data_IF_419052749477
#
_entry.id   IF_419052749477
#
_cell.length_a   1.000
_cell.length_b   1.000
_cell.length_c   1.000
_cell.angle_alpha   90.00
_cell.angle_beta   90.00
_cell.angle_gamma   90.00
#
_symmetry.space_group_name_H-M   'P 1'
#
loop_
_entity.id
_entity.type
_entity.pdbx_description
1 polymer ?
2 non-polymer ?
3 non-polymer ?
4 non-polymer ?
5 water ?
#
# COMPACT_ATOMS: atom_id res chain seq x y z
N UNK A 8 5.79 31.69 4.35
CA UNK A 8 6.79 31.35 5.37
C UNK A 8 8.09 30.81 4.74
N UNK A 9 8.97 30.23 5.57
CA UNK A 9 10.21 29.61 5.09
C UNK A 9 10.40 28.24 5.74
N UNK A 10 11.41 27.51 5.28
CA UNK A 10 11.71 26.19 5.86
C UNK A 10 12.48 26.34 7.17
N UNK A 11 12.27 25.40 8.09
CA UNK A 11 12.97 25.44 9.39
C UNK A 11 14.47 25.42 9.16
N UNK A 12 15.21 26.07 10.05
CA UNK A 12 16.66 26.18 9.91
C UNK A 12 17.30 24.80 9.96
N UNK A 13 16.77 23.93 10.81
CA UNK A 13 17.34 22.60 10.98
C UNK A 13 17.20 21.77 9.71
N UNK A 14 16.09 21.98 9.00
CA UNK A 14 15.88 21.30 7.74
C UNK A 14 16.90 21.81 6.73
N UNK A 15 16.90 23.14 6.53
CA UNK A 15 17.80 23.82 5.61
C UNK A 15 19.24 23.43 5.85
N UNK A 16 19.56 23.11 7.10
CA UNK A 16 20.93 22.84 7.45
C UNK A 16 21.48 21.57 6.81
N UNK A 17 20.58 20.61 6.53
CA UNK A 17 20.96 19.31 6.01
C UNK A 17 20.53 19.07 4.58
N UNK A 18 19.56 19.86 4.12
CA UNK A 18 18.94 19.62 2.82
C UNK A 18 18.74 20.91 2.04
N UNK A 19 18.82 20.78 0.72
CA UNK A 19 18.49 21.86 -0.21
C UNK A 19 17.15 21.53 -0.83
N UNK A 20 16.20 22.46 -0.76
CA UNK A 20 14.84 22.17 -1.22
C UNK A 20 14.64 22.54 -2.68
N UNK A 21 13.75 21.79 -3.33
CA UNK A 21 13.53 21.96 -4.76
C UNK A 21 12.04 21.90 -5.10
N UNK A 22 11.74 21.45 -6.32
CA UNK A 22 10.40 21.52 -6.89
C UNK A 22 9.38 20.62 -6.20
N UNK A 23 8.11 20.94 -6.40
CA UNK A 23 7.01 20.12 -5.90
C UNK A 23 6.88 18.86 -6.76
N UNK A 24 6.55 17.74 -6.12
CA UNK A 24 6.33 16.50 -6.85
C UNK A 24 4.85 16.15 -6.91
N UNK A 25 4.17 16.32 -5.77
CA UNK A 25 2.73 16.17 -5.68
C UNK A 25 2.13 17.14 -4.67
N UNK A 26 0.82 16.99 -4.41
CA UNK A 26 0.14 17.85 -3.44
C UNK A 26 -1.31 17.41 -3.22
N UNK A 31 1.68 17.78 1.02
CA UNK A 31 2.49 18.02 -0.17
C UNK A 31 3.86 17.34 -0.10
N UNK A 32 4.44 17.08 -1.28
CA UNK A 32 5.74 16.41 -1.37
C UNK A 32 6.71 17.20 -2.23
N UNK A 33 7.89 17.47 -1.69
CA UNK A 33 8.90 18.23 -2.43
C UNK A 33 10.17 17.44 -2.68
N UNK A 34 10.81 17.74 -3.79
CA UNK A 34 12.13 17.20 -4.10
C UNK A 34 13.18 17.94 -3.27
N UNK A 35 14.19 17.22 -2.82
CA UNK A 35 15.23 17.85 -2.03
C UNK A 35 16.54 17.08 -2.17
N UNK A 36 17.66 17.76 -1.97
CA UNK A 36 18.96 17.09 -2.01
C UNK A 36 19.60 17.10 -0.63
N UNK A 37 20.12 15.96 -0.22
CA UNK A 37 20.82 15.87 1.05
C UNK A 37 22.23 16.45 0.87
N UNK A 38 22.55 17.47 1.65
CA UNK A 38 23.84 18.16 1.52
C UNK A 38 25.04 17.22 1.60
N UNK A 39 25.01 16.29 2.53
CA UNK A 39 26.15 15.43 2.81
C UNK A 39 26.51 14.49 1.67
N UNK A 40 25.52 14.08 0.88
CA UNK A 40 25.73 13.05 -0.12
C UNK A 40 25.40 13.52 -1.51
N UNK A 41 24.73 14.67 -1.57
CA UNK A 41 24.21 15.20 -2.83
C UNK A 41 23.25 14.22 -3.47
N UNK A 42 22.65 13.39 -2.64
CA UNK A 42 21.70 12.42 -3.14
C UNK A 42 20.31 13.02 -3.07
N UNK A 43 19.42 12.55 -3.95
CA UNK A 43 18.07 13.09 -4.00
C UNK A 43 17.18 12.40 -2.99
N UNK A 44 16.33 13.18 -2.33
CA UNK A 44 15.36 12.65 -1.39
C UNK A 44 14.01 13.31 -1.59
N UNK A 45 12.98 12.74 -0.99
CA UNK A 45 11.67 13.38 -1.02
C UNK A 45 11.31 13.83 0.39
N UNK A 46 10.71 15.01 0.50
CA UNK A 46 10.28 15.49 1.81
C UNK A 46 8.78 15.77 1.82
N UNK A 47 8.05 14.98 2.60
CA UNK A 47 6.61 15.14 2.72
C UNK A 47 6.31 16.13 3.84
N UNK A 48 5.69 17.23 3.48
CA UNK A 48 5.36 18.27 4.43
C UNK A 48 3.93 18.11 4.92
N UNK A 49 3.79 17.88 6.21
CA UNK A 49 2.48 17.76 6.84
C UNK A 49 2.23 18.92 7.80
N UNK A 50 1.33 19.82 7.42
CA UNK A 50 1.02 21.01 8.22
C UNK A 50 0.33 20.68 9.55
N UNK A 51 0.65 21.44 10.59
CA UNK A 51 0.03 21.27 11.89
C UNK A 51 -1.32 22.00 11.96
N UNK A 64 -3.59 16.14 14.02
CA UNK A 64 -2.28 16.17 13.33
C UNK A 64 -1.22 15.37 14.09
N UNK A 65 -0.82 15.87 15.25
CA UNK A 65 0.23 15.24 16.06
C UNK A 65 0.21 13.71 16.08
N UNK A 66 -0.99 13.12 16.12
CA UNK A 66 -1.17 11.68 16.32
C UNK A 66 -0.84 10.86 15.08
N UNK A 67 -1.47 11.20 13.96
CA UNK A 67 -1.21 10.51 12.71
C UNK A 67 0.29 10.41 12.42
N UNK A 68 1.00 11.49 12.69
CA UNK A 68 2.42 11.56 12.42
C UNK A 68 3.24 10.80 13.45
N UNK A 69 2.84 10.90 14.72
CA UNK A 69 3.54 10.16 15.77
C UNK A 69 3.60 8.67 15.41
N UNK A 70 2.46 8.11 15.03
CA UNK A 70 2.41 6.69 14.71
C UNK A 70 3.12 6.41 13.39
N UNK A 71 2.92 7.27 12.40
CA UNK A 71 3.52 7.08 11.10
C UNK A 71 5.05 6.97 11.21
N UNK A 72 5.65 7.87 11.96
CA UNK A 72 7.09 7.82 12.18
C UNK A 72 7.47 6.53 12.91
N UNK A 73 6.80 6.26 14.03
CA UNK A 73 7.08 5.08 14.81
C UNK A 73 6.99 3.82 13.94
N UNK A 74 6.03 3.79 13.02
CA UNK A 74 5.89 2.64 12.14
C UNK A 74 7.02 2.56 11.11
N UNK A 75 7.22 3.64 10.38
CA UNK A 75 8.29 3.69 9.38
C UNK A 75 9.66 3.34 9.98
N UNK A 76 9.90 3.77 11.21
CA UNK A 76 11.18 3.51 11.84
C UNK A 76 11.41 2.01 12.07
N UNK A 77 10.34 1.31 12.41
CA UNK A 77 10.47 -0.07 12.83
C UNK A 77 10.42 -1.04 11.66
N UNK A 78 9.85 -0.60 10.54
CA UNK A 78 9.63 -1.49 9.40
C UNK A 78 10.85 -1.58 8.52
N UNK A 79 11.09 -2.79 8.00
CA UNK A 79 12.23 -2.99 7.13
C UNK A 79 11.92 -3.97 6.02
N UNK A 80 11.44 -3.46 4.90
CA UNK A 80 11.09 -4.29 3.76
C UNK A 80 11.25 -3.53 2.43
N UNK A 81 11.72 -4.22 1.39
CA UNK A 81 12.02 -3.65 0.07
C UNK A 81 10.84 -2.95 -0.58
N UNK A 82 9.63 -3.42 -0.30
CA UNK A 82 8.46 -2.83 -0.92
C UNK A 82 7.70 -1.93 0.04
N UNK A 83 8.42 -1.38 1.01
CA UNK A 83 7.86 -0.40 1.93
C UNK A 83 8.81 0.79 2.08
N UNK A 84 8.30 1.99 1.81
CA UNK A 84 9.13 3.21 1.87
C UNK A 84 9.86 3.39 3.20
N UNK A 85 11.12 3.83 3.14
CA UNK A 85 11.92 4.02 4.35
C UNK A 85 12.00 5.50 4.73
N UNK A 86 12.06 5.77 6.03
CA UNK A 86 12.21 7.12 6.50
C UNK A 86 13.69 7.40 6.72
N UNK A 87 14.10 8.61 6.39
CA UNK A 87 15.51 8.99 6.40
C UNK A 87 15.80 10.03 7.47
N UNK A 88 14.79 10.82 7.80
CA UNK A 88 14.95 11.89 8.75
C UNK A 88 13.59 12.51 9.08
N UNK A 89 13.51 13.19 10.21
CA UNK A 89 12.24 13.80 10.62
C UNK A 89 12.43 15.17 11.28
N UNK A 90 11.48 16.07 11.00
CA UNK A 90 11.54 17.43 11.52
C UNK A 90 10.20 17.93 12.08
N UNK A 91 10.18 18.12 13.39
CA UNK A 91 9.02 18.61 14.11
C UNK A 91 9.15 20.12 14.32
N UNK A 92 8.49 20.90 13.47
CA UNK A 92 8.62 22.35 13.51
C UNK A 92 7.30 23.08 13.26
N UNK A 93 7.36 24.24 12.61
CA UNK A 93 6.14 24.97 12.28
C UNK A 93 5.16 24.01 11.62
N UNK A 94 5.72 23.07 10.88
CA UNK A 94 4.98 21.98 10.27
C UNK A 94 5.79 20.71 10.49
N UNK A 95 5.26 19.59 10.00
CA UNK A 95 5.98 18.33 10.10
C UNK A 95 6.72 18.07 8.80
N UNK A 96 7.97 17.62 8.92
CA UNK A 96 8.77 17.29 7.76
C UNK A 96 9.28 15.88 7.83
N UNK A 97 8.86 15.06 6.86
CA UNK A 97 9.31 13.69 6.84
C UNK A 97 10.13 13.41 5.59
N UNK A 98 11.39 13.03 5.81
CA UNK A 98 12.33 12.82 4.73
C UNK A 98 12.33 11.35 4.31
N UNK A 99 12.06 11.11 3.04
CA UNK A 99 11.91 9.76 2.53
C UNK A 99 12.77 9.47 1.31
N UNK A 100 12.93 8.18 1.02
CA UNK A 100 13.52 7.74 -0.22
C UNK A 100 12.73 8.30 -1.38
N UNK A 101 13.41 8.78 -2.40
CA UNK A 101 12.73 9.32 -3.58
C UNK A 101 12.37 8.22 -4.56
N UNK A 102 11.10 8.21 -4.99
CA UNK A 102 10.61 7.26 -5.98
C UNK A 102 10.42 7.97 -7.31
N UNK A 103 11.36 7.78 -8.23
CA UNK A 103 11.34 8.53 -9.47
C UNK A 103 10.23 8.08 -10.41
N UNK A 104 9.73 6.86 -10.21
CA UNK A 104 8.63 6.37 -11.00
C UNK A 104 7.35 7.15 -10.77
N UNK A 105 7.24 7.76 -9.60
CA UNK A 105 6.03 8.49 -9.24
C UNK A 105 4.95 7.55 -8.73
N UNK A 106 3.71 8.03 -8.76
CA UNK A 106 2.58 7.27 -8.26
C UNK A 106 2.07 6.26 -9.29
N UNK A 107 1.50 5.18 -8.79
CA UNK A 107 0.87 4.20 -9.65
C UNK A 107 -0.37 4.84 -10.25
N UNK A 108 -1.05 5.65 -9.45
CA UNK A 108 -2.25 6.33 -9.93
C UNK A 108 -2.01 6.88 -11.33
N UNK A 109 -0.90 7.59 -11.52
CA UNK A 109 -0.61 8.23 -12.80
C UNK A 109 -0.48 7.22 -13.95
N UNK A 110 -0.39 5.94 -13.63
CA UNK A 110 -0.28 4.91 -14.67
C UNK A 110 -1.62 4.34 -15.08
N UNK A 111 -2.69 4.70 -14.36
CA UNK A 111 -3.97 4.05 -14.59
C UNK A 111 -5.14 5.02 -14.69
N UNK A 112 -4.89 6.29 -14.40
CA UNK A 112 -5.94 7.28 -14.53
C UNK A 112 -6.24 7.47 -16.01
N UNK A 113 -7.45 7.94 -16.30
CA UNK A 113 -7.89 8.11 -17.68
C UNK A 113 -7.88 6.81 -18.46
N UNK A 114 -8.52 5.78 -17.88
CA UNK A 114 -8.63 4.45 -18.51
C UNK A 114 -7.34 3.90 -19.13
N UNK A 115 -6.19 4.48 -18.77
CA UNK A 115 -4.93 3.84 -19.11
C UNK A 115 -4.94 2.46 -18.45
N UNK A 116 -4.18 1.52 -19.00
CA UNK A 116 -4.19 0.18 -18.43
C UNK A 116 -2.87 -0.53 -18.64
N UNK A 117 -2.48 -1.27 -17.61
CA UNK A 117 -1.20 -1.97 -17.57
C UNK A 117 -1.30 -3.34 -18.23
N UNK A 118 -0.26 -3.73 -18.95
CA UNK A 118 -0.27 -5.07 -19.52
C UNK A 118 -0.26 -6.09 -18.38
N UNK A 119 -1.01 -7.17 -18.55
CA UNK A 119 -1.22 -8.12 -17.46
C UNK A 119 0.07 -8.48 -16.74
N UNK A 120 1.17 -8.54 -17.50
CA UNK A 120 2.44 -9.00 -16.95
C UNK A 120 3.01 -8.00 -15.96
N UNK A 121 2.80 -6.72 -16.26
CA UNK A 121 3.23 -5.67 -15.37
C UNK A 121 2.35 -5.65 -14.13
N UNK A 122 1.07 -5.98 -14.29
CA UNK A 122 0.16 -6.05 -13.15
C UNK A 122 0.64 -7.09 -12.16
N UNK A 123 1.00 -8.26 -12.66
CA UNK A 123 1.44 -9.34 -11.82
C UNK A 123 2.65 -8.87 -11.04
N UNK A 124 3.65 -8.37 -11.76
CA UNK A 124 4.88 -7.91 -11.13
C UNK A 124 4.62 -6.92 -9.99
N UNK A 125 3.79 -5.92 -10.27
CA UNK A 125 3.45 -4.91 -9.28
C UNK A 125 2.67 -5.52 -8.13
N UNK A 126 1.65 -6.32 -8.46
CA UNK A 126 0.75 -6.80 -7.44
C UNK A 126 1.45 -7.75 -6.48
N UNK A 127 2.35 -8.54 -7.03
CA UNK A 127 3.15 -9.45 -6.25
C UNK A 127 3.92 -8.68 -5.18
N UNK A 128 4.48 -7.53 -5.57
CA UNK A 128 5.22 -6.73 -4.61
C UNK A 128 4.27 -6.14 -3.56
N UNK A 129 3.15 -5.61 -4.02
CA UNK A 129 2.12 -5.17 -3.10
C UNK A 129 1.77 -6.29 -2.10
N UNK A 130 1.62 -7.51 -2.58
CA UNK A 130 1.24 -8.61 -1.70
C UNK A 130 2.29 -8.90 -0.65
N UNK A 131 3.55 -8.91 -1.05
CA UNK A 131 4.63 -9.16 -0.12
C UNK A 131 4.64 -8.07 0.94
N UNK A 132 4.48 -6.83 0.49
CA UNK A 132 4.52 -5.71 1.39
C UNK A 132 3.42 -5.85 2.42
N UNK A 133 2.20 -5.99 1.94
CA UNK A 133 1.07 -6.05 2.85
C UNK A 133 1.11 -7.31 3.71
N UNK A 134 1.63 -8.39 3.16
CA UNK A 134 1.80 -9.57 3.96
C UNK A 134 2.71 -9.20 5.11
N UNK A 135 3.79 -8.51 4.78
CA UNK A 135 4.78 -8.10 5.75
C UNK A 135 4.17 -7.23 6.84
N UNK A 136 3.37 -6.25 6.44
CA UNK A 136 2.66 -5.42 7.40
C UNK A 136 1.84 -6.27 8.34
N UNK A 137 1.08 -7.21 7.79
CA UNK A 137 0.20 -8.00 8.63
C UNK A 137 0.99 -8.89 9.57
N UNK A 138 2.04 -9.51 9.06
CA UNK A 138 2.91 -10.32 9.92
C UNK A 138 3.42 -9.54 11.12
N UNK A 139 3.61 -8.25 10.95
CA UNK A 139 4.09 -7.35 12.00
C UNK A 139 2.98 -6.60 12.71
N UNK A 140 1.75 -7.09 12.63
CA UNK A 140 0.62 -6.48 13.32
C UNK A 140 0.26 -5.05 12.95
N UNK A 141 0.43 -4.68 11.69
CA UNK A 141 0.05 -3.36 11.21
C UNK A 141 -0.92 -3.42 10.04
N UNK A 142 -1.98 -2.62 10.13
CA UNK A 142 -2.98 -2.54 9.07
C UNK A 142 -2.89 -1.18 8.38
N UNK A 143 -2.64 -1.18 7.08
CA UNK A 143 -2.45 0.07 6.35
C UNK A 143 -3.70 0.95 6.33
N UNK A 144 -4.79 0.40 5.79
CA UNK A 144 -6.10 1.05 5.85
C UNK A 144 -6.37 2.11 4.80
N UNK A 145 -5.32 2.56 4.11
CA UNK A 145 -5.53 3.51 3.04
C UNK A 145 -4.80 3.13 1.74
N UNK A 146 -4.91 1.88 1.32
CA UNK A 146 -4.27 1.43 0.08
C UNK A 146 -5.04 1.90 -1.15
N UNK A 147 -4.35 2.60 -2.03
CA UNK A 147 -4.92 3.14 -3.27
C UNK A 147 -3.75 3.28 -4.23
N UNK A 148 -4.06 3.47 -5.52
CA UNK A 148 -3.00 3.67 -6.51
C UNK A 148 -2.04 4.81 -6.15
N UNK A 149 -2.52 5.86 -5.49
CA UNK A 149 -1.65 6.99 -5.18
C UNK A 149 -0.69 6.75 -4.01
N UNK A 150 -0.90 5.68 -3.26
CA UNK A 150 0.01 5.35 -2.17
C UNK A 150 0.95 4.23 -2.54
N UNK A 151 0.91 3.84 -3.81
CA UNK A 151 1.87 2.90 -4.36
C UNK A 151 2.81 3.68 -5.28
N UNK A 152 4.11 3.59 -5.01
CA UNK A 152 5.10 4.35 -5.75
C UNK A 152 6.04 3.47 -6.55
N UNK A 153 6.41 3.93 -7.74
CA UNK A 153 7.33 3.21 -8.61
C UNK A 153 8.77 3.73 -8.45
N UNK A 154 9.75 2.83 -8.48
CA UNK A 154 11.13 3.23 -8.22
C UNK A 154 11.78 3.89 -9.44
N UNK A 155 11.23 3.64 -10.61
CA UNK A 155 11.81 4.21 -11.82
C UNK A 155 10.76 4.36 -12.91
N UNK A 156 11.17 4.94 -14.03
CA UNK A 156 10.25 5.17 -15.11
C UNK A 156 10.16 3.94 -16.02
N UNK A 157 11.04 2.98 -15.79
CA UNK A 157 10.92 1.68 -16.43
C UNK A 157 9.62 1.09 -15.94
N UNK A 158 8.90 0.37 -16.80
CA UNK A 158 7.67 -0.26 -16.34
C UNK A 158 8.01 -1.53 -15.59
N UNK A 159 9.27 -1.95 -15.66
CA UNK A 159 9.76 -2.98 -14.77
C UNK A 159 10.54 -2.29 -13.65
N UNK A 160 9.94 -2.23 -12.47
CA UNK A 160 10.60 -1.56 -11.36
C UNK A 160 10.14 -2.12 -10.02
N UNK A 161 10.75 -1.62 -8.95
CA UNK A 161 10.28 -1.98 -7.63
C UNK A 161 9.18 -1.02 -7.29
N UNK A 162 8.18 -1.51 -6.57
CA UNK A 162 7.17 -0.61 -6.03
C UNK A 162 7.33 -0.57 -4.50
N UNK A 163 6.93 0.53 -3.89
CA UNK A 163 6.96 0.61 -2.44
C UNK A 163 5.66 1.21 -1.97
N UNK A 164 5.16 0.69 -0.85
CA UNK A 164 3.93 1.18 -0.24
C UNK A 164 4.25 2.40 0.60
N UNK A 165 3.39 3.40 0.54
CA UNK A 165 3.62 4.65 1.24
C UNK A 165 2.37 5.15 2.00
N UNK A 166 2.56 6.18 2.83
CA UNK A 166 1.48 6.87 3.54
C UNK A 166 0.80 6.07 4.66
N UNK A 167 1.44 6.00 5.81
CA UNK A 167 0.93 5.23 6.92
C UNK A 167 0.19 6.05 7.97
N UNK A 168 -0.32 7.21 7.56
CA UNK A 168 -1.08 8.06 8.45
C UNK A 168 -2.27 7.36 9.06
N UNK A 169 -3.00 6.61 8.25
CA UNK A 169 -4.21 5.96 8.71
C UNK A 169 -4.03 4.55 9.28
N UNK A 170 -2.78 4.08 9.37
CA UNK A 170 -2.53 2.72 9.85
C UNK A 170 -3.00 2.49 11.28
N UNK A 171 -3.35 1.26 11.58
CA UNK A 171 -3.65 0.85 12.95
C UNK A 171 -2.60 -0.14 13.36
N UNK A 172 -2.42 -0.29 14.67
CA UNK A 172 -1.51 -1.28 15.23
C UNK A 172 -2.32 -2.21 16.11
N UNK A 173 -2.16 -3.51 15.91
CA UNK A 173 -2.95 -4.48 16.66
C UNK A 173 -2.45 -4.68 18.09
N UNK A 176 -7.32 -6.68 21.94
CA UNK A 176 -6.78 -6.94 23.28
C UNK A 176 -7.67 -6.37 24.38
N UNK A 177 -8.52 -5.42 24.01
CA UNK A 177 -9.53 -4.92 24.95
C UNK A 177 -10.52 -6.05 25.13
N UNK A 178 -11.05 -6.53 24.02
CA UNK A 178 -11.95 -7.67 24.02
C UNK A 178 -11.28 -8.85 24.71
N UNK A 179 -10.03 -9.11 24.33
CA UNK A 179 -9.31 -10.23 24.89
C UNK A 179 -9.30 -10.19 26.42
N UNK A 180 -9.07 -9.00 26.97
CA UNK A 180 -9.08 -8.84 28.42
C UNK A 180 -10.47 -9.06 29.00
N UNK A 181 -11.47 -8.43 28.38
CA UNK A 181 -12.85 -8.63 28.78
C UNK A 181 -13.23 -10.10 28.71
N UNK A 182 -12.59 -10.84 27.83
CA UNK A 182 -12.92 -12.25 27.66
C UNK A 182 -12.49 -13.08 28.85
N UNK A 183 -11.79 -12.48 29.79
CA UNK A 183 -11.18 -13.25 30.87
C UNK A 183 -12.05 -13.33 32.13
N UNK A 184 -13.08 -12.50 32.20
CA UNK A 184 -13.98 -12.53 33.34
C UNK A 184 -15.28 -13.26 33.01
N UNK A 185 -16.03 -13.59 34.05
CA UNK A 185 -17.41 -14.02 33.87
C UNK A 185 -18.14 -12.85 33.25
N UNK A 186 -18.89 -13.11 32.17
CA UNK A 186 -19.58 -12.04 31.46
C UNK A 186 -20.54 -11.42 32.43
N UNK A 187 -21.70 -12.04 32.57
CA UNK A 187 -22.65 -11.70 33.62
C UNK A 187 -23.12 -10.24 33.60
N UNK A 188 -22.20 -9.28 33.56
CA UNK A 188 -22.58 -7.88 33.34
C UNK A 188 -22.25 -7.48 31.91
N UNK A 189 -21.72 -8.43 31.15
CA UNK A 189 -21.22 -8.17 29.82
C UNK A 189 -22.30 -8.11 28.73
N UNK A 190 -22.51 -6.93 28.16
CA UNK A 190 -23.51 -6.70 27.11
C UNK A 190 -23.41 -7.67 25.94
N UNK A 191 -24.57 -8.05 25.39
CA UNK A 191 -24.72 -8.98 24.27
C UNK A 191 -23.86 -8.64 23.03
N UNK A 192 -23.92 -7.38 22.60
CA UNK A 192 -23.27 -6.99 21.36
C UNK A 192 -21.79 -7.31 21.41
N UNK A 193 -21.21 -7.34 22.60
CA UNK A 193 -19.79 -7.57 22.72
C UNK A 193 -19.46 -9.03 22.43
N UNK A 194 -20.21 -9.93 23.07
CA UNK A 194 -20.09 -11.36 22.85
C UNK A 194 -20.35 -11.72 21.38
N UNK A 195 -21.20 -10.95 20.73
CA UNK A 195 -21.46 -11.17 19.31
C UNK A 195 -20.31 -10.70 18.44
N UNK A 196 -19.50 -9.77 18.93
CA UNK A 196 -18.36 -9.30 18.15
C UNK A 196 -17.20 -10.29 18.15
N UNK A 197 -17.24 -11.29 19.02
CA UNK A 197 -16.17 -12.27 19.08
C UNK A 197 -16.05 -13.04 17.76
N UNK A 198 -17.17 -13.30 17.11
CA UNK A 198 -17.20 -13.99 15.84
C UNK A 198 -16.18 -13.45 14.85
N UNK A 199 -16.18 -12.13 14.69
CA UNK A 199 -15.35 -11.48 13.66
C UNK A 199 -14.08 -10.82 14.18
N UNK A 200 -14.02 -10.58 15.49
CA UNK A 200 -12.83 -9.97 16.06
C UNK A 200 -11.57 -10.57 15.45
N UNK A 201 -10.61 -9.70 15.14
CA UNK A 201 -9.32 -10.15 14.64
C UNK A 201 -9.20 -10.22 13.12
N UNK A 202 -10.20 -9.71 12.39
CA UNK A 202 -10.14 -9.74 10.94
C UNK A 202 -10.06 -8.37 10.26
N UNK A 203 -9.65 -7.36 11.02
CA UNK A 203 -9.53 -6.01 10.48
C UNK A 203 -8.58 -5.92 9.29
N UNK A 204 -7.54 -6.74 9.32
CA UNK A 204 -6.53 -6.73 8.27
C UNK A 204 -7.16 -7.03 6.93
N UNK A 205 -8.36 -7.59 6.95
CA UNK A 205 -8.98 -7.99 5.70
C UNK A 205 -9.37 -6.77 4.86
N UNK A 206 -9.52 -5.61 5.46
CA UNK A 206 -9.91 -4.44 4.68
C UNK A 206 -8.80 -4.07 3.70
N UNK A 207 -7.56 -4.41 4.06
CA UNK A 207 -6.42 -4.21 3.17
C UNK A 207 -6.50 -5.18 1.98
N UNK A 208 -7.00 -6.37 2.24
CA UNK A 208 -7.14 -7.33 1.16
C UNK A 208 -8.23 -6.87 0.22
N UNK A 209 -9.33 -6.37 0.75
CA UNK A 209 -10.32 -5.73 -0.11
C UNK A 209 -9.64 -4.70 -1.01
N UNK A 210 -8.99 -3.71 -0.40
CA UNK A 210 -8.36 -2.63 -1.14
C UNK A 210 -7.42 -3.15 -2.23
N UNK A 211 -6.63 -4.16 -1.88
CA UNK A 211 -5.73 -4.73 -2.87
C UNK A 211 -6.55 -5.22 -4.06
N UNK A 212 -7.69 -5.83 -3.76
CA UNK A 212 -8.58 -6.36 -4.78
C UNK A 212 -9.07 -5.27 -5.71
N UNK A 213 -9.52 -4.16 -5.14
CA UNK A 213 -9.96 -3.02 -5.94
C UNK A 213 -8.81 -2.46 -6.79
N UNK A 214 -7.61 -2.45 -6.23
CA UNK A 214 -6.46 -1.95 -6.98
C UNK A 214 -6.14 -2.86 -8.17
N UNK A 215 -6.23 -4.16 -7.98
CA UNK A 215 -5.84 -5.12 -9.00
C UNK A 215 -6.83 -5.04 -10.16
N UNK A 216 -8.10 -4.88 -9.81
CA UNK A 216 -9.16 -4.67 -10.77
C UNK A 216 -8.85 -3.47 -11.64
N UNK A 217 -8.64 -2.32 -10.99
CA UNK A 217 -8.33 -1.10 -11.72
C UNK A 217 -7.12 -1.29 -12.65
N UNK A 218 -6.09 -1.93 -12.15
CA UNK A 218 -4.87 -2.13 -12.93
C UNK A 218 -5.12 -2.93 -14.20
N UNK A 219 -5.85 -4.02 -14.06
CA UNK A 219 -6.11 -4.94 -15.17
C UNK A 219 -7.10 -4.38 -16.17
N UNK A 220 -8.10 -3.66 -15.69
CA UNK A 220 -9.21 -3.24 -16.52
C UNK A 220 -9.06 -1.78 -17.00
N UNK A 221 -8.42 -0.96 -16.20
CA UNK A 221 -8.33 0.45 -16.50
C UNK A 221 -9.48 1.22 -15.88
N UNK A 222 -10.46 0.50 -15.33
CA UNK A 222 -11.61 1.14 -14.68
C UNK A 222 -11.91 0.57 -13.28
N UNK A 223 -12.64 1.34 -12.45
CA UNK A 223 -13.03 0.94 -11.10
C UNK A 223 -14.19 -0.05 -11.05
N UNK A 224 -14.15 -0.97 -10.09
CA UNK A 224 -15.17 -1.99 -9.82
C UNK A 224 -16.46 -1.38 -9.33
N UNK A 225 -16.37 -0.31 -8.54
CA UNK A 225 -17.56 0.33 -8.00
C UNK A 225 -17.51 1.84 -8.22
N UNK A 226 -18.27 2.35 -9.18
CA UNK A 226 -18.34 3.79 -9.41
C UNK A 226 -19.79 4.22 -9.58
N UNK A 227 -20.00 5.52 -9.71
CA UNK A 227 -21.33 6.05 -9.92
C UNK A 227 -21.50 6.42 -11.39
N UNK A 228 -20.47 6.11 -12.18
CA UNK A 228 -20.46 6.34 -13.63
C UNK A 228 -21.36 5.35 -14.36
N UNK A 229 -22.51 5.86 -14.82
CA UNK A 229 -23.45 5.07 -15.62
C UNK A 229 -24.11 3.94 -14.84
N UNK A 230 -24.72 4.30 -13.72
CA UNK A 230 -25.38 3.35 -12.84
C UNK A 230 -26.27 4.11 -11.86
N UNK A 231 -27.41 3.52 -11.51
CA UNK A 231 -28.38 4.20 -10.64
C UNK A 231 -28.36 3.67 -9.20
N UNK A 232 -27.66 2.55 -8.99
CA UNK A 232 -27.52 2.01 -7.65
C UNK A 232 -26.40 2.73 -6.92
N UNK A 233 -26.58 2.98 -5.62
CA UNK A 233 -25.62 3.77 -4.87
C UNK A 233 -24.27 3.07 -4.74
N UNK A 234 -23.22 3.87 -4.59
CA UNK A 234 -21.88 3.32 -4.39
C UNK A 234 -21.87 2.42 -3.15
N UNK A 235 -22.43 2.92 -2.06
CA UNK A 235 -22.54 2.10 -0.87
C UNK A 235 -23.19 0.77 -1.21
N UNK A 236 -24.29 0.80 -1.96
CA UNK A 236 -25.02 -0.43 -2.25
C UNK A 236 -24.20 -1.41 -3.07
N UNK A 237 -23.49 -0.91 -4.07
CA UNK A 237 -22.64 -1.79 -4.87
C UNK A 237 -21.65 -2.51 -3.98
N UNK A 238 -20.93 -1.75 -3.16
CA UNK A 238 -19.84 -2.29 -2.35
C UNK A 238 -20.35 -3.29 -1.31
N UNK A 239 -21.45 -2.98 -0.64
CA UNK A 239 -21.98 -3.93 0.33
C UNK A 239 -22.53 -5.19 -0.35
N UNK A 240 -23.03 -5.06 -1.56
CA UNK A 240 -23.53 -6.21 -2.28
C UNK A 240 -22.39 -7.01 -2.92
N UNK A 241 -21.27 -6.34 -3.17
CA UNK A 241 -20.17 -6.95 -3.89
C UNK A 241 -20.44 -7.03 -5.38
N UNK A 242 -21.58 -6.51 -5.82
CA UNK A 242 -21.92 -6.57 -7.23
C UNK A 242 -21.16 -5.49 -7.98
N UNK A 243 -19.97 -5.82 -8.44
CA UNK A 243 -19.13 -4.86 -9.15
C UNK A 243 -19.50 -4.80 -10.62
N UNK A 244 -19.08 -3.71 -11.25
CA UNK A 244 -19.36 -3.46 -12.64
C UNK A 244 -18.46 -4.26 -13.56
N UNK A 245 -18.97 -5.36 -14.10
CA UNK A 245 -18.18 -6.21 -15.01
C UNK A 245 -18.41 -5.96 -16.51
N UNK A 246 -17.42 -5.40 -17.19
CA UNK A 246 -17.53 -5.07 -18.62
C UNK A 246 -16.71 -6.03 -19.46
N UNK A 247 -17.36 -7.08 -19.97
CA UNK A 247 -16.67 -8.18 -20.68
C UNK A 247 -15.79 -7.72 -21.84
N UNK A 248 -16.22 -6.71 -22.59
CA UNK A 248 -15.42 -6.23 -23.71
C UNK A 248 -13.98 -6.05 -23.25
N UNK A 249 -13.82 -5.41 -22.10
CA UNK A 249 -12.50 -5.10 -21.55
C UNK A 249 -11.80 -6.32 -20.96
N UNK A 250 -12.54 -7.09 -20.17
CA UNK A 250 -11.99 -8.20 -19.41
C UNK A 250 -11.60 -9.44 -20.22
N UNK A 251 -12.15 -9.55 -21.43
CA UNK A 251 -11.85 -10.68 -22.30
C UNK A 251 -10.35 -10.75 -22.58
N UNK A 252 -9.73 -9.57 -22.67
CA UNK A 252 -8.29 -9.48 -22.93
C UNK A 252 -7.50 -10.08 -21.76
N UNK A 253 -8.12 -10.10 -20.58
CA UNK A 253 -7.44 -10.51 -19.36
C UNK A 253 -7.62 -11.98 -19.05
N UNK A 254 -6.52 -12.63 -18.68
CA UNK A 254 -6.50 -14.00 -18.22
C UNK A 254 -7.64 -14.35 -17.28
N UNK A 255 -8.00 -15.63 -17.20
CA UNK A 255 -9.03 -16.08 -16.29
C UNK A 255 -8.48 -16.26 -14.88
N UNK A 256 -7.20 -16.61 -14.78
CA UNK A 256 -6.52 -16.71 -13.49
C UNK A 256 -6.54 -15.37 -12.76
N UNK A 257 -6.07 -14.33 -13.44
CA UNK A 257 -6.10 -12.97 -12.93
C UNK A 257 -7.47 -12.66 -12.35
N UNK A 258 -8.48 -12.65 -13.22
CA UNK A 258 -9.84 -12.38 -12.80
C UNK A 258 -10.30 -13.27 -11.65
N UNK A 259 -9.81 -14.50 -11.59
CA UNK A 259 -10.24 -15.40 -10.52
C UNK A 259 -9.75 -14.89 -9.18
N UNK A 260 -8.50 -14.42 -9.17
CA UNK A 260 -7.89 -13.90 -7.96
C UNK A 260 -8.58 -12.62 -7.49
N UNK A 261 -8.94 -11.78 -8.45
CA UNK A 261 -9.68 -10.58 -8.12
C UNK A 261 -10.95 -10.99 -7.41
N UNK A 262 -11.68 -11.94 -8.00
CA UNK A 262 -12.96 -12.39 -7.43
C UNK A 262 -12.81 -12.85 -5.98
N UNK A 263 -11.68 -13.47 -5.65
CA UNK A 263 -11.47 -14.00 -4.31
C UNK A 263 -11.08 -12.91 -3.30
N UNK A 264 -10.60 -11.77 -3.79
CA UNK A 264 -10.24 -10.66 -2.90
C UNK A 264 -11.46 -9.77 -2.69
N UNK A 265 -12.27 -9.61 -3.74
CA UNK A 265 -13.47 -8.81 -3.61
C UNK A 265 -14.61 -9.63 -3.03
N UNK A 266 -14.35 -10.30 -1.91
CA UNK A 266 -15.37 -11.06 -1.21
C UNK A 266 -15.91 -10.26 -0.03
N UNK A 267 -17.23 -10.17 0.03
CA UNK A 267 -17.90 -9.32 1.02
C UNK A 267 -17.67 -9.81 2.44
N UNK A 268 -17.68 -11.12 2.63
CA UNK A 268 -17.43 -11.72 3.95
C UNK A 268 -15.94 -11.66 4.28
N UNK A 269 -15.55 -10.85 5.28
CA UNK A 269 -14.13 -10.68 5.59
C UNK A 269 -13.46 -11.99 6.03
N UNK A 270 -14.22 -12.89 6.67
CA UNK A 270 -13.63 -14.14 7.16
C UNK A 270 -13.33 -15.09 5.99
N UNK A 271 -14.11 -14.95 4.94
CA UNK A 271 -13.93 -15.75 3.74
C UNK A 271 -12.95 -15.10 2.75
N UNK A 272 -12.73 -13.80 2.91
CA UNK A 272 -11.94 -13.08 1.93
C UNK A 272 -10.54 -13.68 1.86
N UNK A 273 -9.91 -13.60 0.69
CA UNK A 273 -8.54 -14.06 0.56
C UNK A 273 -7.62 -13.28 1.49
N UNK A 274 -6.64 -13.96 2.06
CA UNK A 274 -5.61 -13.30 2.84
C UNK A 274 -4.46 -13.07 1.88
N UNK A 275 -3.45 -12.33 2.30
CA UNK A 275 -2.26 -12.15 1.47
C UNK A 275 -1.61 -13.51 1.13
N UNK A 276 -1.46 -14.36 2.14
CA UNK A 276 -0.92 -15.70 1.93
C UNK A 276 -1.68 -16.48 0.84
N UNK A 277 -3.00 -16.49 0.94
CA UNK A 277 -3.83 -17.22 -0.02
C UNK A 277 -3.68 -16.60 -1.40
N UNK A 278 -3.53 -15.29 -1.44
CA UNK A 278 -3.33 -14.59 -2.70
C UNK A 278 -1.99 -15.02 -3.31
N UNK A 279 -0.95 -15.06 -2.48
CA UNK A 279 0.38 -15.44 -2.92
C UNK A 279 0.46 -16.88 -3.42
N UNK A 280 -0.37 -17.77 -2.85
CA UNK A 280 -0.44 -19.16 -3.26
C UNK A 280 -1.35 -19.35 -4.47
N UNK A 281 -2.04 -18.29 -4.88
CA UNK A 281 -2.96 -18.39 -6.00
C UNK A 281 -2.21 -18.68 -7.32
N UNK A 282 -2.79 -19.54 -8.15
CA UNK A 282 -2.19 -19.93 -9.43
C UNK A 282 -1.71 -18.74 -10.24
N UNK A 283 -2.43 -17.62 -10.19
CA UNK A 283 -2.06 -16.50 -11.05
C UNK A 283 -0.68 -15.97 -10.69
N UNK A 284 -0.21 -16.31 -9.49
CA UNK A 284 1.07 -15.78 -9.01
C UNK A 284 2.19 -16.82 -9.01
N UNK A 285 1.84 -18.06 -9.34
CA UNK A 285 2.85 -19.09 -9.53
C UNK A 285 3.47 -18.88 -10.90
N UNK A 286 4.33 -17.87 -11.00
CA UNK A 286 4.84 -17.39 -12.26
C UNK A 286 6.31 -17.08 -12.12
N UNK A 287 7.15 -18.08 -12.44
CA UNK A 287 8.55 -18.06 -12.09
C UNK A 287 9.34 -17.00 -12.83
N UNK A 288 8.83 -16.60 -13.98
CA UNK A 288 9.46 -15.54 -14.75
C UNK A 288 9.34 -14.23 -14.01
N UNK A 289 8.12 -13.91 -13.62
CA UNK A 289 7.84 -12.69 -12.88
C UNK A 289 8.69 -12.62 -11.61
N UNK A 290 8.70 -13.70 -10.84
CA UNK A 290 9.48 -13.70 -9.61
C UNK A 290 10.95 -13.44 -9.92
N UNK A 291 11.42 -13.97 -11.05
CA UNK A 291 12.81 -13.78 -11.43
C UNK A 291 13.09 -12.30 -11.62
N UNK A 292 12.24 -11.65 -12.41
CA UNK A 292 12.41 -10.24 -12.72
C UNK A 292 12.45 -9.37 -11.47
N UNK A 293 11.62 -9.73 -10.49
CA UNK A 293 11.58 -9.02 -9.23
C UNK A 293 12.88 -9.26 -8.45
N UNK A 294 13.30 -10.52 -8.39
CA UNK A 294 14.59 -10.88 -7.81
C UNK A 294 15.73 -10.13 -8.46
N UNK A 295 15.67 -10.03 -9.78
CA UNK A 295 16.73 -9.34 -10.52
C UNK A 295 16.71 -7.86 -10.18
N UNK A 296 15.52 -7.30 -10.02
CA UNK A 296 15.37 -5.88 -9.70
C UNK A 296 15.83 -5.58 -8.28
N UNK A 297 15.61 -6.54 -7.39
CA UNK A 297 16.07 -6.43 -6.01
C UNK A 297 17.58 -6.23 -5.94
N UNK A 298 18.32 -7.23 -6.38
CA UNK A 298 19.79 -7.16 -6.30
C UNK A 298 20.33 -5.94 -7.03
N UNK A 299 19.69 -5.59 -8.14
CA UNK A 299 20.10 -4.41 -8.89
C UNK A 299 20.07 -3.13 -8.02
N UNK A 300 19.16 -3.08 -7.06
CA UNK A 300 19.06 -1.94 -6.15
C UNK A 300 20.05 -2.06 -4.99
N UNK A 301 20.36 -3.29 -4.61
CA UNK A 301 21.23 -3.54 -3.48
C UNK A 301 22.73 -3.39 -3.77
N UNK A 302 23.07 -3.41 -5.06
CA UNK A 302 24.47 -3.24 -5.48
C UNK A 302 25.09 -2.06 -4.76
N UNK A 303 24.26 -1.05 -4.50
CA UNK A 303 24.70 0.19 -3.88
C UNK A 303 25.27 0.00 -2.48
N UNK A 304 24.62 -0.87 -1.70
CA UNK A 304 24.92 -1.02 -0.28
C UNK A 304 25.74 -2.26 0.02
N UNK A 305 25.75 -3.20 -0.92
CA UNK A 305 26.36 -4.50 -0.71
C UNK A 305 27.74 -4.48 -0.08
N UNK A 306 27.78 -4.71 1.23
CA UNK A 306 29.03 -4.98 1.94
C UNK A 306 29.61 -6.30 1.44
N UNK A 307 30.94 -6.42 1.47
CA UNK A 307 31.54 -7.74 1.21
C UNK A 307 31.26 -8.62 2.41
N UNK A 308 31.30 -9.93 2.24
CA UNK A 308 30.94 -10.79 3.36
C UNK A 308 31.69 -12.12 3.37
N UNK A 309 31.56 -12.80 4.51
CA UNK A 309 32.23 -14.06 4.78
C UNK A 309 31.84 -15.17 3.81
N UNK A 310 32.86 -15.85 3.29
CA UNK A 310 32.67 -17.02 2.43
C UNK A 310 32.70 -18.31 3.26
X LIG B 1 1.73 10.31 0.93
X LIG B 1 3.07 9.82 1.17
X LIG B 1 3.38 9.49 2.28
X LIG B 1 4.09 9.89 0.02
X LIG B 1 3.66 9.68 -1.30
X LIG B 1 4.55 9.80 -2.37
X LIG B 1 5.90 10.14 -2.14
X LIG B 1 6.77 10.27 -3.21
X LIG B 1 6.36 10.89 -4.37
X LIG B 1 7.20 11.01 -5.45
X LIG B 1 6.75 11.58 -6.64
X LIG B 1 5.36 11.78 -6.81
X LIG B 1 4.85 12.32 -8.00
X LIG B 1 5.71 12.62 -9.05
X LIG B 1 7.09 12.37 -8.92
X LIG B 1 8.19 12.57 -9.83
X LIG B 1 9.33 11.99 -9.19
X LIG B 1 8.92 11.71 -7.85
X LIG B 1 7.61 11.85 -7.72
X LIG B 1 8.49 10.47 -5.38
X LIG B 1 8.91 9.85 -4.23
X LIG B 1 8.06 9.73 -3.16
X LIG B 1 8.54 9.04 -1.97
X LIG B 1 6.33 10.35 -0.82
X LIG B 1 5.43 10.23 0.26
X LIG C 1 -6.58 -8.44 12.70
X LIG C 1 -6.66 -8.22 11.32
X LIG C 1 -5.82 -9.53 13.14
X LIG C 1 -7.26 -7.59 13.59
X LIG D 1 18.76 14.76 13.04
X LIG D 1 19.86 14.60 12.13
X LIG D 1 17.79 15.78 12.46
X LIG D 1 16.63 15.88 13.29
X LIG E 1 14.67 7.63 11.61
X LIG E 1 15.34 6.90 10.56
X LIG E 1 14.49 9.09 11.20
X LIG E 1 13.86 9.83 12.26
X LIG F 1 13.87 19.82 14.27
X LIG F 1 15.07 19.11 14.61
X LIG F 1 14.12 21.32 14.39
X LIG F 1 12.97 22.05 13.94
#
# INVERSE_FOLDING_TARGET
GPLGSHMSVYPKALRDEYIMSKTLGSGACGEVKLAFERKTCKKVAIKIISKRKFAIGSAREADPALNVETEIEILKKLNHPCIIKIKNFFDAEDYYIVLELMEGGELFDKVVGNKRLKEATCKLYFYQMLLAVQYLHENGIIHRDLKPENVLLSSQEEDCLIKITDFGHSKILGETSLMRTLCGTPTYLAPEVLVSVGTAGYNRAVDCWSLGVILFICLSGYPPFSEHRTQVSLKDQITSGKYNFIPEVWAEVSEKALDLVKKLLVVDPKARFTTEEALRHPWLQDEDMKRKFQDLLSEENESTALPQVLAQPSTSRKRPREGEAEGAE
ZZK N01 C02 O03 C04 C05 C06 C07 C08 C09 C10 C11 C12 C13 C14 C15 O16 C17 O18 C19 C20 N21 C22 N23 C24 C25
NO3 N O1 O2 O3
EDO C1 O1 C2 O2
EDO C1 O1 C2 O2
EDO C1 O1 C2 O2
#
